data_IF_725077093173
#
_entry.id   IF_725077093173
#
_cell.length_a   1.000
_cell.length_b   1.000
_cell.length_c   1.000
_cell.angle_alpha   90.00
_cell.angle_beta   90.00
_cell.angle_gamma   90.00
#
_symmetry.space_group_name_H-M   'P 1'
#
loop_
_entity.id
_entity.type
_entity.pdbx_description
1 polymer ?
#
# COMPACT_ATOMS: atom_id res chain seq x y z
N UNK A 1 9.52 6.77 10.44
CA UNK A 1 9.85 5.36 9.42
C UNK A 1 10.49 4.69 9.44
N UNK A 2 10.53 3.61 8.63
CA UNK A 2 11.99 2.39 8.80
C UNK A 2 12.17 1.87 7.42
N UNK A 3 12.80 1.81 7.14
CA UNK A 3 12.93 1.26 5.68
C UNK A 3 14.28 -0.35 5.49
N UNK A 4 13.81 -1.06 4.94
CA UNK A 4 14.41 -2.66 4.98
C UNK A 4 14.78 -2.15 3.52
N UNK A 5 15.72 -2.72 3.80
CA UNK A 5 17.04 -2.81 2.32
C UNK A 5 17.92 -4.40 2.19
N UNK A 6 18.07 -4.95 0.96
CA UNK A 6 19.20 -5.66 0.82
C UNK A 6 18.56 -6.69 -0.43
N UNK A 7 19.40 -7.48 -1.11
CA UNK A 7 19.68 -8.13 -1.80
C UNK A 7 17.74 -9.23 -2.03
N UNK A 8 17.78 -9.35 -3.28
CA UNK A 8 16.45 -10.31 -4.00
C UNK A 8 16.61 -11.60 -2.92
N UNK A 9 15.69 -12.02 -2.14
CA UNK A 9 16.00 -13.25 -1.38
C UNK A 9 16.65 -12.59 -0.15
N UNK A 10 16.87 -11.72 0.46
CA UNK A 10 16.96 -11.43 1.55
C UNK A 10 16.07 -11.40 2.77
N UNK A 11 14.75 -11.62 2.53
CA UNK A 11 13.94 -11.65 3.68
C UNK A 11 13.08 -10.74 3.22
N UNK A 12 12.86 -9.72 2.87
CA UNK A 12 12.60 -8.38 2.89
C UNK A 12 10.94 -8.51 3.11
N UNK A 13 10.30 -9.25 1.83
CA UNK A 13 8.80 -10.17 1.96
C UNK A 13 8.43 -10.86 3.06
N UNK A 14 9.25 -11.68 3.37
CA UNK A 14 9.11 -12.34 4.70
C UNK A 14 8.61 -11.22 5.75
N UNK A 15 9.47 -10.30 6.41
CA UNK A 15 9.28 -9.28 6.83
C UNK A 15 8.02 -9.34 6.97
N UNK A 16 7.15 -8.57 5.60
CA UNK A 16 5.89 -7.95 5.55
C UNK A 16 4.93 -8.83 5.81
N UNK A 17 5.11 -10.34 5.18
CA UNK A 17 4.03 -10.93 5.32
C UNK A 17 3.94 -11.54 6.93
N UNK A 18 5.20 -11.68 8.14
CA UNK A 18 4.91 -11.97 9.34
C UNK A 18 3.81 -10.59 9.95
N UNK A 19 4.91 -9.77 9.59
CA UNK A 19 3.85 -8.21 9.99
C UNK A 19 2.08 -8.72 10.09
N UNK A 20 1.96 -9.18 8.85
CA UNK A 20 0.70 -9.60 8.34
C UNK A 20 -0.03 -10.52 8.85
N UNK A 21 0.74 -11.53 9.77
CA UNK A 21 0.14 -12.85 10.07
C UNK A 21 -0.56 -13.84 9.15
N UNK A 22 0.45 -13.74 7.77
CA UNK A 22 -0.04 -14.83 7.12
C UNK A 22 0.51 -15.94 7.25
N UNK A 23 2.14 -15.85 7.97
CA UNK A 23 2.58 -17.20 8.55
C UNK A 23 2.75 -16.73 9.89
N UNK A 24 3.08 -17.77 10.69
CA UNK A 24 3.03 -17.73 12.46
C UNK A 24 4.75 -17.25 12.38
N UNK A 25 5.23 -17.11 13.61
CA UNK A 25 6.69 -16.93 13.79
C UNK A 25 6.69 -18.09 14.77
N UNK A 26 7.84 -18.69 13.88
CA UNK A 26 8.26 -19.88 14.79
C UNK A 26 9.25 -19.24 16.12
N UNK A 27 9.67 -18.42 16.37
CA UNK A 27 10.50 -17.67 17.52
C UNK A 27 10.50 -16.40 17.39
N UNK A 28 10.76 -15.82 18.68
CA UNK A 28 10.78 -14.68 19.02
C UNK A 28 9.02 -13.67 19.40
N UNK A 29 8.85 -12.43 18.92
CA UNK A 29 7.80 -11.57 18.84
C UNK A 29 7.80 -9.99 18.01
N UNK A 30 6.59 -9.88 17.85
CA UNK A 30 6.40 -8.62 16.83
C UNK A 30 5.21 -8.21 17.67
N UNK A 31 5.65 -6.59 18.10
CA UNK A 31 4.63 -6.31 18.94
C UNK A 31 4.02 -4.76 17.88
N UNK A 32 2.88 -4.76 18.88
CA UNK A 32 2.02 -3.45 18.06
C UNK A 32 1.39 -2.97 18.79
N UNK A 33 2.06 -1.54 19.05
CA UNK A 33 2.04 -0.54 20.84
C UNK A 33 2.18 -1.64 22.28
N UNK A 34 3.51 -2.20 21.68
CA UNK A 34 3.99 -3.06 23.11
C UNK A 34 3.39 -4.06 23.26
N UNK A 35 2.34 -4.89 22.41
CA UNK A 35 1.17 -5.72 22.52
C UNK A 35 1.68 -7.02 21.75
N UNK A 36 1.99 -7.82 21.88
CA UNK A 36 2.20 -9.44 20.38
C UNK A 36 1.07 -9.31 19.23
N UNK A 37 1.79 -9.21 18.54
CA UNK A 37 0.87 -9.51 17.20
C UNK A 37 -0.04 -10.86 17.51
N UNK A 38 0.27 -12.17 18.40
CA UNK A 38 -0.56 -13.03 18.42
C UNK A 38 -2.11 -12.89 19.40
N UNK A 39 -1.72 -12.08 20.19
CA UNK A 39 -3.10 -11.58 21.20
C UNK A 39 -3.94 -10.74 20.00
N UNK A 40 -3.87 -10.29 18.56
CA UNK A 40 -4.78 -9.54 18.13
C UNK A 40 -5.16 -10.72 17.17
N UNK A 41 -7.34 -10.40 17.17
CA UNK A 41 -7.74 -10.89 15.66
C UNK A 41 -6.63 -10.65 14.29
N UNK A 42 -6.66 -11.93 13.31
CA UNK A 42 -6.19 -11.47 12.54
C UNK A 42 -6.77 -10.35 12.06
N UNK A 43 -8.23 -10.00 11.85
CA UNK A 43 -9.18 -9.20 11.70
C UNK A 43 -8.55 -7.56 11.89
N UNK A 44 -8.81 -7.66 13.07
CA UNK A 44 -8.34 -5.90 13.74
C UNK A 44 -6.85 -6.01 14.04
N UNK A 45 -6.26 -7.00 13.63
CA UNK A 45 -4.08 -6.43 13.49
C UNK A 45 -4.02 -6.14 11.85
N UNK A 46 -4.53 -6.44 10.75
CA UNK A 46 -5.29 -6.20 9.40
C UNK A 46 -5.62 -5.20 9.06
N UNK A 47 -6.73 -4.84 10.02
CA UNK A 47 -7.15 -3.22 10.04
C UNK A 47 -6.38 -2.38 10.56
N UNK A 48 -5.38 -2.64 11.61
CA UNK A 48 -4.44 -1.49 11.56
C UNK A 48 -3.40 -1.64 10.72
N UNK A 49 -3.20 -2.01 10.27
CA UNK A 49 -2.03 -2.53 9.09
C UNK A 49 -2.25 -2.26 7.32
N UNK A 50 -1.86 -1.06 6.83
CA UNK A 50 -2.35 -0.80 5.31
C UNK A 50 -0.95 -1.37 4.45
N UNK A 51 -1.26 -1.96 3.58
CA UNK A 51 -0.33 -2.60 2.74
C UNK A 51 -0.26 -2.25 1.29
N UNK A 52 0.91 -1.62 0.21
CA UNK A 52 0.74 -1.03 -0.54
C UNK A 52 2.01 -1.81 -1.24
N UNK A 53 1.72 -2.60 -2.35
CA UNK A 53 2.42 -3.48 -2.69
C UNK A 53 3.30 -3.01 -4.22
N UNK A 54 3.36 -3.87 -5.07
CA UNK A 54 4.30 -3.51 -6.31
C UNK A 54 2.89 -4.52 -7.22
N UNK A 55 2.50 -5.30 -7.22
CA UNK A 55 1.99 -5.78 -7.71
C UNK A 55 0.60 -5.55 -7.58
N UNK A 56 -0.21 -4.61 -7.91
CA UNK A 56 -1.73 -4.39 -7.53
C UNK A 56 -2.85 -5.25 -7.50
N UNK A 57 -3.06 -5.87 -6.96
CA UNK A 57 -4.56 -6.54 -7.68
C UNK A 57 -5.88 -5.86 -7.52
N UNK A 58 -6.34 -6.11 -8.61
CA UNK A 58 -7.28 -5.10 -8.82
C UNK A 58 -8.87 -6.30 -8.95
N UNK A 59 -9.86 -5.96 -8.49
CA UNK A 59 -11.07 -7.06 -8.42
C UNK A 59 -11.79 -6.69 -9.87
N UNK A 60 -12.09 -7.68 -10.67
CA UNK A 60 -13.28 -7.38 -12.01
C UNK A 60 -14.38 -6.36 -11.27
N UNK A 61 -14.59 -5.27 -10.92
CA UNK A 61 -15.75 -4.80 -10.75
C UNK A 61 -15.31 -3.41 -11.00
N UNK A 62 -16.44 -2.50 -10.64
CA UNK A 62 -16.17 -1.26 -10.97
C UNK A 62 -14.35 -0.09 -10.05
N UNK A 63 -14.39 0.73 -10.49
CA UNK A 63 -12.63 1.60 -10.08
C UNK A 63 -13.58 2.18 -8.47
N UNK A 64 -14.93 2.77 -8.23
CA UNK A 64 -14.90 2.59 -7.22
C UNK A 64 -15.28 1.39 -5.90
N UNK A 65 -15.62 0.56 -6.17
CA UNK A 65 -15.82 -0.75 -5.82
C UNK A 65 -14.11 -1.26 -5.31
N UNK A 66 -13.05 -1.23 -6.44
CA UNK A 66 -11.95 -1.24 -5.79
C UNK A 66 -11.09 -0.32 -4.71
N UNK A 67 -11.35 0.98 -5.06
CA UNK A 67 -11.47 1.94 -3.80
C UNK A 67 -11.89 1.56 -1.98
N UNK A 68 -12.97 1.21 -2.42
CA UNK A 68 -14.03 1.11 -0.85
C UNK A 68 -14.06 -0.29 -0.64
N UNK A 69 -13.35 -1.03 -0.99
CA UNK A 69 -13.44 -2.65 -0.90
C UNK A 69 -12.99 -3.13 0.67
N UNK A 70 -12.13 -2.30 1.05
CA UNK A 70 -11.53 -2.28 2.74
C UNK A 70 -12.97 -1.83 3.87
N UNK A 71 -13.50 -0.93 3.47
CA UNK A 71 -13.91 -0.20 3.66
C UNK A 71 -15.46 0.41 2.85
N UNK A 72 -16.43 -0.86 2.76
CA UNK A 72 -17.79 -0.90 2.04
C UNK A 72 -18.78 -0.04 2.69
N UNK A 73 -19.15 0.56 3.97
CA UNK A 73 -20.10 1.59 3.72
C UNK A 73 -19.56 2.46 3.84
N UNK A 74 -18.40 3.23 3.18
CA UNK A 74 -17.60 4.43 2.61
C UNK A 74 -18.72 5.13 1.76
N UNK A 75 -18.90 6.42 2.45
CA UNK A 75 -19.73 7.65 1.82
C UNK A 75 -18.70 7.22 0.19
N UNK A 76 -19.72 7.95 -1.04
CA UNK A 76 -19.11 8.47 -2.31
C UNK A 76 -18.01 9.19 -1.82
N UNK A 77 -17.99 10.35 -1.18
CA UNK A 77 -17.64 12.52 -1.31
C UNK A 77 -15.91 11.35 -0.26
N UNK A 78 -16.16 10.47 0.83
CA UNK A 78 -14.61 9.74 1.10
C UNK A 78 -13.93 9.35 0.11
N UNK A 79 -14.37 8.55 -0.99
CA UNK A 79 -14.20 7.62 -1.51
C UNK A 79 -13.50 8.68 -2.87
N UNK A 80 -14.18 9.52 -3.06
CA UNK A 80 -13.85 10.81 -4.08
C UNK A 80 -12.32 11.00 -3.53
N UNK A 81 -12.55 11.84 -2.02
CA UNK A 81 -11.44 12.19 -1.29
C UNK A 81 -10.09 11.64 -1.36
N UNK A 82 -10.51 10.60 -1.39
CA UNK A 82 -9.09 9.54 -0.99
C UNK A 82 -8.32 9.03 -2.21
N UNK A 83 -9.39 8.95 -3.39
CA UNK A 83 -8.76 9.42 -5.19
C UNK A 83 -8.02 10.66 -5.63
N UNK A 84 -8.50 11.33 -4.59
CA UNK A 84 -8.27 12.91 -4.81
C UNK A 84 -6.57 13.38 -4.11
N UNK A 85 -6.56 12.21 -2.85
CA UNK A 85 -5.35 12.57 -2.55
C UNK A 85 -4.40 11.56 -2.70
N UNK A 86 -4.80 10.47 -3.24
CA UNK A 86 -3.95 9.57 -4.66
C UNK A 86 -3.58 10.11 -5.76
N UNK A 87 -3.92 11.20 -6.29
CA UNK A 87 -3.73 11.96 -7.37
C UNK A 87 -4.44 10.60 -9.13
N UNK A 88 -5.41 9.98 -8.25
CA UNK A 88 -6.16 9.06 -8.79
C UNK A 88 -7.32 9.73 -10.08
N UNK A 89 -8.24 10.44 -9.04
CA UNK A 89 -9.90 11.45 -9.80
C UNK A 89 -9.55 11.70 -10.94
N UNK A 90 -8.16 12.72 -11.22
CA UNK A 90 -8.08 13.11 -12.92
C UNK A 90 -8.15 11.69 -13.54
N UNK A 91 -7.50 10.89 -13.83
CA UNK A 91 -7.52 9.99 -14.60
C UNK A 91 -8.68 9.09 -14.63
N UNK A 92 -9.20 9.05 -13.62
CA UNK A 92 -11.19 8.18 -12.92
C UNK A 92 -11.52 9.09 -13.71
N UNK A 93 -11.70 9.97 -13.96
CA UNK A 93 -12.90 10.86 -14.61
C UNK A 93 -12.95 11.27 -15.82
N UNK A 94 -11.60 10.98 -16.55
CA UNK A 94 -11.69 10.40 -17.73
C UNK A 94 -12.14 9.16 -18.53
N UNK A 95 -12.33 8.08 -17.73
CA UNK A 95 -12.92 6.88 -17.45
C UNK A 95 -14.41 7.47 -18.31
N UNK A 96 -14.56 6.00 -19.38
CA UNK A 96 -16.16 5.99 -19.46
C UNK A 96 -17.20 6.38 -19.09
N UNK A 97 -17.52 5.68 -17.96
CA UNK A 97 -18.38 5.66 -16.75
C UNK A 97 -17.67 6.25 -15.29
N UNK A 98 -16.47 7.19 -15.45
CA UNK A 98 -16.04 7.42 -14.18
C UNK A 98 -15.60 6.19 -13.57
N UNK A 99 -16.40 6.70 -11.94
CA UNK A 99 -15.95 6.20 -10.87
C UNK A 99 -16.87 4.67 -10.95
N UNK A 100 -17.68 4.33 -11.76
CA UNK A 100 -18.58 3.18 -12.17
C UNK A 100 -18.01 2.41 -13.25
N UNK A 101 -16.87 2.62 -14.30
CA UNK A 101 -16.46 2.06 -15.14
C UNK A 101 -15.60 1.14 -14.62
N UNK A 102 -16.27 -0.05 -14.79
CA UNK A 102 -15.73 -1.76 -14.58
C UNK A 102 -14.38 -2.17 -14.78
N UNK A 103 -13.45 -2.10 -14.83
CA UNK A 103 -11.86 -2.82 -15.08
C UNK A 103 -12.04 -3.88 -15.17
N UNK A 104 -11.66 -4.51 -16.30
CA UNK A 104 -11.21 -6.16 -16.36
C UNK A 104 -10.29 -6.47 -15.50
N UNK A 105 -10.15 -8.08 -15.54
CA UNK A 105 -9.55 -9.08 -14.51
C UNK A 105 -8.30 -8.31 -14.51
N UNK A 106 -7.87 -8.78 -13.20
CA UNK A 106 -6.55 -7.58 -12.70
C UNK A 106 -6.26 -6.44 -13.32
N UNK A 107 -7.41 -5.38 -13.72
CA UNK A 107 -7.29 -4.32 -14.05
C UNK A 107 -6.60 -4.18 -15.75
N UNK A 108 -6.32 -5.05 -16.14
CA UNK A 108 -6.07 -4.94 -17.66
C UNK A 108 -6.04 -3.58 -18.47
N UNK A 109 -7.24 -3.19 -18.09
CA UNK A 109 -7.53 -1.56 -18.64
C UNK A 109 -7.06 -0.49 -18.37
N UNK A 110 -6.33 -0.84 -17.06
CA UNK A 110 -5.20 0.38 -16.40
C UNK A 110 -3.74 0.63 -16.94
N UNK A 111 -3.46 1.49 -16.96
CA UNK A 111 -1.37 1.21 -17.36
C UNK A 111 -1.29 0.86 -15.32
N UNK A 112 0.20 0.32 -14.94
CA UNK A 112 0.91 0.68 -14.13
C UNK A 112 0.39 1.24 -13.11
N UNK A 113 1.19 2.77 -13.17
CA UNK A 113 0.27 4.02 -12.67
C UNK A 113 -0.70 4.12 -12.15
N UNK A 114 -1.81 3.75 -12.72
CA UNK A 114 -3.27 4.07 -12.95
C UNK A 114 -3.76 2.89 -11.78
N UNK A 115 -3.17 1.83 -11.41
CA UNK A 115 -3.21 0.86 -10.63
C UNK A 115 -2.80 1.28 -9.33
N UNK A 116 -1.17 1.71 -9.51
CA UNK A 116 -0.66 1.88 -8.36
C UNK A 116 -1.91 3.28 -7.70
N UNK A 117 -2.10 4.30 -8.34
CA UNK A 117 -2.82 4.82 -7.41
C UNK A 117 -4.09 4.46 -6.82
N UNK A 118 -4.79 3.41 -7.44
CA UNK A 118 -6.07 3.20 -6.98
C UNK A 118 -5.54 2.40 -5.74
N UNK A 119 -4.43 1.67 -5.69
CA UNK A 119 -3.94 1.09 -4.29
C UNK A 119 -3.93 1.79 -3.25
N UNK A 120 -3.25 2.89 -3.59
CA UNK A 120 -2.97 4.03 -2.63
C UNK A 120 -4.56 4.47 -1.85
N UNK A 121 -5.35 5.12 -3.10
CA UNK A 121 -6.87 5.59 -2.60
C UNK A 121 -7.62 4.74 -1.74
N UNK A 122 -7.16 3.24 -1.69
CA UNK A 122 -7.60 2.23 -0.93
C UNK A 122 -6.95 2.33 0.51
N UNK A 123 -5.58 2.95 0.46
CA UNK A 123 -4.99 2.66 1.54
C UNK A 123 -5.36 4.24 2.64
N UNK A 124 -5.72 5.31 1.45
CA UNK A 124 -6.30 6.65 2.38
C UNK A 124 -7.44 6.64 2.54
N UNK A 125 -8.07 5.81 1.98
CA UNK A 125 -9.67 5.75 2.61
C UNK A 125 -9.58 4.86 3.54
N UNK A 126 -9.13 3.62 3.78
CA UNK A 126 -8.64 2.94 4.95
C UNK A 126 -8.14 3.40 5.90
N UNK A 127 -7.50 4.45 5.91
CA UNK A 127 -6.43 5.06 6.65
C UNK A 127 -5.79 4.15 7.99
N UNK A 128 -5.23 3.29 7.91
CA UNK A 128 -4.42 2.61 8.92
C UNK A 128 -3.23 3.55 9.72
N UNK A 129 -3.14 3.12 11.01
CA UNK A 129 -1.71 3.81 11.97
C UNK A 129 -0.60 3.21 11.41
N UNK A 130 -0.32 2.03 10.43
CA UNK A 130 0.48 1.13 10.09
C UNK A 130 0.32 1.15 8.73
N UNK A 131 1.57 1.72 8.55
CA UNK A 131 1.67 1.88 6.34
C UNK A 131 3.21 0.66 6.31
N UNK A 132 2.36 -0.19 5.28
CA UNK A 132 3.83 -1.16 4.67
C UNK A 132 3.57 -0.89 3.01
N UNK A 133 4.81 -0.38 2.54
CA UNK A 133 5.19 0.07 1.16
C UNK A 133 6.32 -1.19 0.70
N UNK A 134 5.53 -2.08 0.11
CA UNK A 134 6.53 -2.98 -0.73
C UNK A 134 6.65 -2.88 -2.45
N UNK A 135 7.82 -2.36 -2.67
CA UNK A 135 8.26 -1.99 -3.68
C UNK A 135 7.60 -0.84 -4.42
N UNK A 136 6.75 0.07 -4.00
CA UNK A 136 5.45 0.88 -5.03
C UNK A 136 5.48 1.84 -6.05
N UNK A 137 6.84 1.53 -6.31
CA UNK A 137 7.24 2.68 -7.14
C UNK A 137 8.35 2.09 -8.37
N UNK A 138 8.77 0.40 -8.43
CA UNK A 138 9.81 0.12 -9.33
C UNK A 138 9.71 -0.42 -10.43
N UNK A 139 8.09 -0.27 -10.77
CA UNK A 139 7.70 -0.51 -12.36
C UNK A 139 7.28 0.93 -12.97
N UNK A 140 7.34 2.21 -12.71
CA UNK A 140 7.15 3.18 -13.14
C UNK A 140 7.54 3.96 -13.81
N UNK A 141 6.77 4.83 -15.26
CA UNK A 141 7.66 5.84 -15.73
C UNK A 141 8.00 6.89 -14.52
N UNK A 142 9.04 7.60 -15.04
CA UNK A 142 9.54 8.98 -14.21
C UNK A 142 8.02 10.18 -13.98
N UNK A 143 7.47 10.16 -14.93
CA UNK A 143 6.44 10.75 -14.55
C UNK A 143 5.42 10.37 -13.27
N UNK A 144 5.11 9.63 -14.17
CA UNK A 144 3.80 8.39 -12.71
C UNK A 144 4.86 8.37 -11.19
N UNK A 145 5.67 8.21 -11.84
CA UNK A 145 6.98 7.75 -10.67
C UNK A 145 6.64 8.63 -9.20
N UNK A 146 6.52 9.97 -10.02
CA UNK A 146 6.37 11.26 -9.04
C UNK A 146 5.43 11.67 -8.45
N UNK A 147 4.39 11.45 -9.00
CA UNK A 147 2.97 11.45 -8.38
C UNK A 147 2.43 10.56 -7.55
N UNK A 148 2.96 9.31 -7.87
CA UNK A 148 3.04 8.28 -6.83
C UNK A 148 3.68 8.77 -5.37
N UNK A 149 5.01 9.19 -5.81
CA UNK A 149 5.83 9.36 -4.66
C UNK A 149 5.55 10.29 -3.58
N UNK A 150 4.54 10.98 -4.32
CA UNK A 150 4.06 12.28 -3.88
C UNK A 150 3.10 11.76 -2.74
N UNK A 151 2.03 11.55 -3.34
CA UNK A 151 1.17 10.39 -2.97
C UNK A 151 1.28 9.75 -1.55
N UNK A 152 2.30 8.91 -1.86
CA UNK A 152 2.73 7.86 -0.47
C UNK A 152 3.71 8.54 0.17
N UNK A 153 4.19 9.83 0.04
CA UNK A 153 4.94 10.79 0.85
C UNK A 153 4.05 11.34 2.10
N UNK A 154 2.68 11.98 1.28
CA UNK A 154 1.13 12.16 1.67
C UNK A 154 0.65 11.04 2.41
N UNK A 155 0.51 10.44 2.66
CA UNK A 155 0.12 8.62 2.96
C UNK A 155 0.77 8.43 4.45
N UNK A 156 1.88 8.63 4.40
CA UNK A 156 3.09 8.26 5.15
C UNK A 156 3.21 9.63 6.43
N UNK A 157 2.24 10.53 6.41
CA UNK A 157 2.30 11.41 7.36
C UNK A 157 1.46 10.81 8.38
N UNK A 158 2.34 11.34 9.62
CA UNK A 158 1.56 10.81 11.38
C UNK A 158 1.47 9.34 11.47
N UNK A 159 1.99 8.70 10.64
CA UNK A 159 1.83 7.48 10.93
C UNK A 159 3.16 6.17 10.91
N UNK A 160 3.27 5.34 11.52
CA UNK A 160 4.29 4.40 11.62
C UNK A 160 4.31 3.83 10.17
N UNK A 161 5.47 4.15 9.22
CA UNK A 161 5.38 3.62 7.50
C UNK A 161 6.52 2.54 7.90
N UNK A 162 6.51 1.65 7.25
CA UNK A 162 7.83 0.54 6.88
C UNK A 162 7.56 0.08 5.83
N UNK A 163 9.14 0.86 4.79
CA UNK A 163 9.01 0.64 3.67
C UNK A 163 10.57 -0.83 3.07
N UNK A 164 10.19 -1.56 2.44
CA UNK A 164 10.64 -2.20 1.81
C UNK A 164 11.74 -2.11 0.08
N UNK A 165 12.33 -1.52 0.57
CA UNK A 165 12.42 -0.43 -1.16
C UNK A 165 13.86 -1.20 -1.69
N UNK A 166 13.88 -1.19 -2.83
CA UNK A 166 15.04 -1.31 -3.78
C UNK A 166 16.13 -0.10 -4.79
N UNK A 167 14.86 1.14 -4.20
CA UNK A 167 15.33 2.44 -4.73
C UNK A 167 16.25 3.47 -3.67
N UNK A 168 17.12 3.96 -3.86
CA UNK A 168 17.42 4.64 -2.51
C UNK A 168 17.25 6.11 -2.50
N UNK A 169 16.27 6.26 -3.74
CA UNK A 169 15.21 7.32 -3.62
C UNK A 169 13.99 7.26 -2.24
N UNK A 170 13.73 6.04 -2.57
CA UNK A 170 12.66 5.52 -1.48
C UNK A 170 12.93 5.37 0.01
N UNK A 171 14.13 5.53 0.55
CA UNK A 171 14.40 5.60 1.81
C UNK A 171 15.45 6.33 2.23
N UNK A 172 15.72 7.56 1.62
CA UNK A 172 16.23 8.83 1.61
C UNK A 172 15.81 9.73 2.96
N UNK A 173 14.14 9.32 3.28
CA UNK A 173 13.52 10.43 4.23
C UNK A 173 13.29 8.92 5.45
N UNK A 174 14.26 8.33 5.63
CA UNK A 174 13.71 7.14 6.67
C UNK A 174 14.68 7.53 7.71
N UNK A 175 14.03 7.47 9.29
CA UNK A 175 14.43 7.66 10.62
C UNK A 175 15.71 6.46 10.37
N UNK A 176 15.06 5.13 10.03
CA UNK A 176 16.11 4.45 10.26
C UNK A 176 15.99 3.31 8.75
N UNK A 177 17.59 2.90 8.77
CA UNK A 177 17.46 1.76 7.61
C UNK A 177 17.80 0.77 7.92
N UNK A 178 17.64 -0.54 7.72
CA UNK A 178 18.09 -2.04 8.40
C UNK A 178 18.34 -2.62 7.08
N UNK A 179 19.33 -2.92 7.06
CA UNK A 179 20.29 -4.06 6.43
C UNK A 179 19.74 -5.15 6.11
N UNK A 180 19.31 -6.26 5.71
CA UNK A 180 19.50 -7.45 5.41
C UNK A 180 19.99 -8.51 4.50
N UNK A 181 20.86 -8.92 4.82
CA UNK A 181 22.16 -10.42 4.24
C UNK A 181 21.60 -11.34 4.74
N UNK A 182 21.66 -12.79 3.82
CA UNK A 182 21.53 -13.76 3.91
C UNK A 182 20.27 -13.89 5.09
N UNK A 183 19.11 -13.74 4.88
CA UNK A 183 18.06 -13.78 5.75
C UNK A 183 18.18 -13.21 7.79
#
# INVERSE_FOLDING_TARGET
>A
KIAFVGETGAGKTTITSLLLRFYELQGGRILLDGRDIREYTQQSLRRAIGLVQQDVFLFSDSVKYNIAYAEEDSREEEIKKAAVMAAADEFIEKLPQGYETRIGERGVKLSGGQKQRIAIARAFLKNPPVLVLDEATSSLDNATEKLVQESLDRLSQDRTTITVAHRLSTIVNSDRIIVLQNG
#
